data_IF_922624756326
#
_entry.id   IF_922624756326
#
_cell.length_a   1.000
_cell.length_b   1.000
_cell.length_c   1.000
_cell.angle_alpha   90.00
_cell.angle_beta   90.00
_cell.angle_gamma   90.00
#
_symmetry.space_group_name_H-M   'P 1'
#
loop_
_entity.id
_entity.type
_entity.pdbx_description
1 polymer ?
#
# COMPACT_ATOMS: atom_id res chain seq x y z
N UNK A 1 -23.65 6.65 38.85
CA UNK A 1 -24.63 6.91 37.81
C UNK A 1 -23.64 7.30 36.80
N UNK A 2 -23.16 6.21 35.73
CA UNK A 2 -22.14 6.24 34.90
C UNK A 2 -23.24 7.45 33.74
N UNK A 3 -23.02 8.97 33.05
CA UNK A 3 -23.86 9.52 32.52
C UNK A 3 -24.31 8.74 31.17
N UNK A 4 -25.32 8.48 31.54
CA UNK A 4 -25.59 7.30 29.48
C UNK A 4 -25.08 8.82 28.41
N UNK A 5 -24.77 9.63 28.04
CA UNK A 5 -24.63 10.67 26.99
C UNK A 5 -23.05 10.18 26.90
N UNK A 6 -22.59 9.72 27.85
CA UNK A 6 -20.57 9.34 27.69
C UNK A 6 -20.57 7.77 26.61
N UNK A 7 -21.32 7.05 27.59
CA UNK A 7 -21.87 5.63 26.38
C UNK A 7 -22.10 5.83 25.02
N UNK A 8 -23.30 6.79 24.94
CA UNK A 8 -24.12 7.24 23.86
C UNK A 8 -22.91 8.00 23.14
N UNK A 9 -22.03 8.66 23.29
CA UNK A 9 -21.20 8.92 22.32
C UNK A 9 -19.59 8.73 21.98
N UNK A 10 -19.75 7.70 22.96
CA UNK A 10 -18.42 6.94 22.84
C UNK A 10 -18.55 5.53 21.29
N UNK A 11 -20.06 4.92 21.82
CA UNK A 11 -21.06 3.78 21.31
C UNK A 11 -20.90 4.75 19.35
N UNK A 12 -21.70 6.04 19.71
CA UNK A 12 -22.25 7.06 18.14
C UNK A 12 -20.74 6.72 17.37
N UNK A 13 -19.28 6.98 17.83
CA UNK A 13 -18.15 7.22 17.41
C UNK A 13 -17.56 5.75 16.99
N UNK A 14 -18.06 4.90 17.67
CA UNK A 14 -17.43 3.66 17.11
C UNK A 14 -18.30 3.03 15.81
N UNK A 15 -19.66 3.44 16.40
CA UNK A 15 -20.86 3.30 15.30
C UNK A 15 -20.69 3.65 13.37
N UNK A 16 -20.14 4.90 14.01
CA UNK A 16 -19.37 5.70 12.75
C UNK A 16 -18.28 5.27 12.14
N UNK A 17 -17.08 5.08 12.89
CA UNK A 17 -16.43 3.90 12.38
C UNK A 17 -16.84 2.92 12.02
N UNK A 18 -17.85 1.73 12.62
CA UNK A 18 -17.71 0.61 12.16
C UNK A 18 -18.93 0.75 10.36
N UNK A 19 -19.75 2.22 10.57
CA UNK A 19 -20.14 2.45 9.63
C UNK A 19 -19.52 2.83 8.35
N UNK A 20 -18.54 3.59 8.30
CA UNK A 20 -17.28 3.51 7.29
C UNK A 20 -16.60 2.69 7.06
N UNK A 21 -16.20 1.12 7.65
CA UNK A 21 -14.82 0.51 7.53
C UNK A 21 -16.06 -0.68 6.39
N UNK A 22 -17.60 -0.59 6.10
CA UNK A 22 -18.04 -1.27 5.80
C UNK A 22 -18.11 -1.24 4.28
N UNK A 23 -17.47 -0.27 3.67
CA UNK A 23 -17.08 0.36 2.31
C UNK A 23 -15.97 0.26 1.55
N UNK A 24 -14.91 -1.16 1.24
CA UNK A 24 -13.91 -0.91 0.85
C UNK A 24 -13.71 -1.94 -0.28
N UNK A 25 -13.69 -1.08 -1.59
CA UNK A 25 -13.38 -1.58 -2.59
C UNK A 25 -12.91 -0.66 -3.20
N UNK A 26 -11.44 -0.60 -3.97
CA UNK A 26 -10.86 0.38 -4.80
C UNK A 26 -9.51 0.74 -4.88
N UNK A 27 -8.36 0.18 -6.01
CA UNK A 27 -7.34 0.58 -5.61
C UNK A 27 -6.67 1.34 -6.50
N UNK A 28 -5.38 2.36 -6.36
CA UNK A 28 -4.92 3.38 -6.80
C UNK A 28 -3.95 2.91 -8.64
N UNK A 29 -4.97 4.21 -9.04
CA UNK A 29 -4.03 3.95 -10.78
C UNK A 29 -3.20 3.92 -11.02
N UNK A 30 -3.14 3.26 -12.14
CA UNK A 30 -2.01 2.97 -12.89
C UNK A 30 -2.21 3.86 -14.18
N UNK A 31 -1.11 4.96 -14.38
CA UNK A 31 -1.13 5.85 -15.18
C UNK A 31 -1.70 5.74 -16.65
N UNK A 32 -2.93 6.58 -16.78
CA UNK A 32 -3.24 6.08 -18.09
C UNK A 32 -2.19 7.00 -19.55
N UNK A 33 -1.53 5.91 -19.82
CA UNK A 33 -0.37 5.84 -20.85
C UNK A 33 -1.23 6.44 -22.16
N UNK A 34 -1.25 7.71 -22.38
CA UNK A 34 -1.96 8.29 -23.66
C UNK A 34 -1.79 7.49 -25.10
N UNK A 35 -2.67 7.19 -25.34
CA UNK A 35 -2.43 6.55 -26.35
C UNK A 35 -2.30 7.79 -27.53
N UNK A 36 -0.72 7.43 -28.54
CA UNK A 36 -0.39 8.21 -29.73
C UNK A 36 -1.25 8.44 -30.51
N UNK A 37 -2.09 10.04 -30.55
CA UNK A 37 -2.78 10.68 -31.20
C UNK A 37 -2.45 10.77 -32.50
N UNK A 38 -1.29 10.19 -33.39
CA UNK A 38 -1.32 10.16 -35.03
C UNK A 38 -1.17 8.92 -35.69
N UNK A 39 -1.82 8.00 -34.30
CA UNK A 39 -2.29 6.65 -34.82
C UNK A 39 -3.76 6.04 -34.86
N UNK A 40 -3.68 5.35 -35.78
CA UNK A 40 -5.39 5.11 -36.23
C UNK A 40 -6.41 4.50 -34.64
N UNK A 41 -7.85 5.19 -35.25
CA UNK A 41 -8.89 4.78 -34.15
C UNK A 41 -8.64 3.28 -33.54
N UNK A 42 -8.27 2.07 -34.63
CA UNK A 42 -8.86 1.11 -33.78
C UNK A 42 -7.66 0.39 -33.35
N UNK A 43 -5.63 1.39 -32.52
CA UNK A 43 -5.23 1.60 -32.00
C UNK A 43 -5.07 2.58 -31.24
N UNK A 44 -5.64 3.14 -30.80
CA UNK A 44 -5.28 4.06 -29.96
C UNK A 44 -6.92 3.77 -28.25
N UNK A 45 -7.17 2.70 -28.51
CA UNK A 45 -7.35 2.17 -26.89
C UNK A 45 -6.07 1.80 -25.65
N UNK A 46 -6.06 3.04 -24.62
CA UNK A 46 -5.96 3.00 -23.66
C UNK A 46 -5.20 1.62 -23.13
N UNK A 47 -4.35 1.65 -22.56
CA UNK A 47 -3.17 0.24 -21.90
C UNK A 47 -4.15 0.03 -20.25
N UNK A 48 -4.93 -0.73 -20.37
CA UNK A 48 -5.85 -0.89 -18.81
C UNK A 48 -5.70 -2.00 -18.08
N UNK A 49 -5.40 -2.14 -16.95
CA UNK A 49 -5.54 -3.41 -16.36
C UNK A 49 -6.44 -4.15 -16.28
N UNK A 50 -6.40 -5.28 -16.70
CA UNK A 50 -7.53 -6.37 -16.71
C UNK A 50 -7.80 -7.10 -15.07
N UNK A 51 -8.66 -7.83 -14.87
CA UNK A 51 -8.94 -8.31 -13.68
C UNK A 51 -9.36 -9.60 -14.72
N UNK A 52 -8.38 -10.99 -13.95
CA UNK A 52 -8.34 -12.47 -14.49
C UNK A 52 -9.06 -13.40 -13.81
N UNK A 53 -10.49 -13.56 -13.54
CA UNK A 53 -11.07 -14.49 -12.78
C UNK A 53 -10.28 -15.76 -12.88
N UNK A 54 -9.73 -16.58 -12.83
CA UNK A 54 -9.49 -17.95 -13.21
C UNK A 54 -10.72 -19.19 -11.84
N UNK A 55 -11.50 -20.56 -12.52
CA UNK A 55 -11.85 -21.11 -12.04
C UNK A 55 -11.22 -22.35 -12.48
N UNK A 56 -10.72 -23.23 -11.35
CA UNK A 56 -10.26 -24.56 -11.94
C UNK A 56 -10.68 -25.54 -10.29
N UNK A 57 -11.35 -26.70 -11.16
CA UNK A 57 -12.11 -27.54 -10.32
C UNK A 57 -12.85 -26.78 -9.41
N UNK A 58 -13.68 -25.91 -9.06
CA UNK A 58 -14.11 -25.01 -7.88
C UNK A 58 -13.83 -23.97 -7.23
N UNK A 59 -12.31 -24.14 -7.48
CA UNK A 59 -11.57 -23.16 -6.50
C UNK A 59 -11.65 -21.69 -7.47
N UNK A 60 -11.70 -20.19 -6.93
CA UNK A 60 -11.82 -18.91 -7.59
C UNK A 60 -9.98 -18.70 -7.49
N UNK A 61 -8.92 -17.99 -8.43
CA UNK A 61 -8.24 -17.34 -8.02
C UNK A 61 -8.30 -16.07 -8.83
N UNK A 62 -7.86 -15.00 -8.76
CA UNK A 62 -7.74 -13.52 -9.12
C UNK A 62 -6.23 -13.48 -9.39
N UNK A 63 -6.23 -12.95 -11.09
CA UNK A 63 -4.60 -13.43 -11.74
C UNK A 63 -4.74 -11.76 -12.46
N UNK A 64 -3.79 -11.02 -12.76
CA UNK A 64 -3.98 -9.64 -13.55
C UNK A 64 -3.18 -9.57 -14.88
N UNK A 65 -3.37 -8.93 -15.80
CA UNK A 65 -2.96 -8.69 -16.95
C UNK A 65 -3.51 -7.40 -17.44
N UNK A 66 -2.56 -7.07 -18.73
CA UNK A 66 -2.55 -5.55 -19.24
C UNK A 66 -3.53 -5.45 -20.52
N UNK A 67 -4.14 -4.63 -20.75
CA UNK A 67 -4.75 -4.42 -22.13
C UNK A 67 -3.82 -4.39 -23.62
N UNK A 68 -4.25 -4.82 -24.73
CA UNK A 68 -4.02 -3.93 -25.65
C UNK A 68 -4.30 -2.97 -25.92
N UNK A 69 -3.31 -1.86 -27.09
CA UNK A 69 -4.00 -0.75 -27.81
C UNK A 69 -4.91 -0.64 -28.69
N UNK A 70 -5.41 -2.28 -29.54
CA UNK A 70 -6.25 -2.67 -30.43
C UNK A 70 -7.28 -3.55 -29.68
N UNK A 71 -8.05 -3.99 -30.81
CA UNK A 71 -9.09 -4.65 -30.38
C UNK A 71 -10.19 -4.21 -29.84
N UNK A 72 -11.20 -4.71 -29.06
CA UNK A 72 -12.92 -4.70 -28.56
C UNK A 72 -12.03 -4.19 -26.84
N UNK A 73 -12.75 -3.66 -26.23
CA UNK A 73 -12.53 -3.00 -24.72
C UNK A 73 -13.31 -4.13 -24.00
N UNK A 74 -12.70 -4.20 -23.11
CA UNK A 74 -12.96 -5.69 -21.85
C UNK A 74 -14.57 -4.75 -21.54
N UNK A 75 -14.98 -5.80 -20.81
CA UNK A 75 -16.24 -5.26 -19.95
C UNK A 75 -15.69 -4.80 -18.73
N UNK A 76 -16.67 -3.69 -18.22
CA UNK A 76 -16.08 -3.09 -16.69
C UNK A 76 -16.56 -3.67 -15.90
N UNK A 77 -17.89 -4.63 -15.82
CA UNK A 77 -18.09 -5.23 -14.41
C UNK A 77 -18.14 -6.76 -14.69
N UNK A 78 -17.79 -7.49 -13.59
CA UNK A 78 -18.32 -8.62 -13.65
C UNK A 78 -19.48 -9.20 -14.12
N UNK A 79 -20.63 -8.79 -13.79
CA UNK A 79 -21.62 -8.91 -13.74
C UNK A 79 -22.11 -8.73 -15.65
N UNK A 80 -20.99 -7.94 -16.52
CA UNK A 80 -21.02 -7.53 -17.69
C UNK A 80 -20.42 -8.75 -18.60
N UNK A 81 -19.20 -9.45 -17.95
CA UNK A 81 -18.39 -9.86 -18.17
C UNK A 81 -18.57 -11.99 -18.21
N UNK A 82 -18.03 -12.58 -19.62
CA UNK A 82 -18.42 -14.08 -19.77
C UNK A 82 -17.39 -14.65 -19.49
N UNK A 83 -18.30 -15.46 -18.14
CA UNK A 83 -17.06 -16.73 -17.91
C UNK A 83 -17.32 -17.93 -19.26
N UNK A 84 -15.77 -17.98 -19.57
CA UNK A 84 -15.28 -19.01 -20.73
C UNK A 84 -14.76 -20.01 -20.19
N UNK A 85 -14.57 -21.18 -21.13
CA UNK A 85 -13.15 -21.54 -20.95
C UNK A 85 -12.01 -21.31 -21.76
N UNK A 86 -10.84 -21.53 -21.27
CA UNK A 86 -9.81 -21.44 -21.87
C UNK A 86 -9.17 -22.16 -22.33
N UNK A 87 -8.58 -21.81 -23.65
CA UNK A 87 -8.04 -23.47 -24.38
C UNK A 87 -6.47 -22.54 -24.98
N UNK A 88 -5.53 -23.61 -25.13
CA UNK A 88 -4.22 -23.40 -25.56
C UNK A 88 -4.51 -22.92 -27.48
N UNK A 89 -3.69 -22.27 -28.04
CA UNK A 89 -3.84 -22.59 -29.55
C UNK A 89 -2.30 -23.55 -29.82
N UNK A 90 -2.60 -24.23 -30.82
CA UNK A 90 -2.16 -24.89 -31.61
C UNK A 90 -1.76 -24.94 -32.94
N UNK A 91 -0.46 -24.64 -33.50
CA UNK A 91 0.82 -24.04 -32.30
C UNK A 91 0.81 -22.77 -31.57
N UNK A 92 0.96 -23.41 -30.44
CA UNK A 92 0.88 -22.68 -28.54
C UNK A 92 1.48 -20.88 -29.63
N UNK A 93 2.48 -20.51 -30.59
CA UNK A 93 2.86 -19.29 -30.51
C UNK A 93 1.74 -18.85 -31.43
N UNK A 94 0.46 -19.16 -31.61
CA UNK A 94 -0.54 -18.66 -32.64
C UNK A 94 -0.19 -17.99 -33.87
N UNK A 95 1.10 -18.04 -34.60
CA UNK A 95 1.61 -17.60 -35.86
C UNK A 95 0.84 -18.34 -36.72
N UNK A 96 -0.08 -19.50 -36.83
CA UNK A 96 -0.57 -20.26 -38.07
C UNK A 96 -1.76 -20.53 -37.17
N UNK A 97 -2.97 -20.97 -38.28
CA UNK A 97 -4.40 -21.13 -38.03
C UNK A 97 -4.09 -22.39 -36.84
N UNK A 98 -5.03 -22.11 -35.83
CA UNK A 98 -4.93 -23.15 -34.87
C UNK A 98 -5.83 -24.50 -35.12
N UNK A 99 -4.89 -25.93 -34.86
CA UNK A 99 -5.48 -27.14 -34.74
C UNK A 99 -6.72 -27.15 -34.05
N UNK A 100 -6.28 -26.71 -32.50
CA UNK A 100 -7.33 -27.04 -31.60
C UNK A 100 -8.53 -25.87 -31.59
N UNK A 101 -9.58 -26.73 -31.38
CA UNK A 101 -10.95 -25.48 -31.69
C UNK A 101 -10.89 -23.98 -30.55
N UNK A 102 -10.91 -23.31 -31.44
CA UNK A 102 -10.46 -22.04 -30.37
C UNK A 102 -12.44 -21.42 -30.56
N UNK A 103 -12.90 -21.56 -31.28
CA UNK A 103 -14.64 -20.88 -31.46
C UNK A 103 -15.16 -21.12 -30.27
N UNK A 104 -15.53 -19.93 -29.35
CA UNK A 104 -16.35 -19.88 -28.16
C UNK A 104 -15.76 -19.45 -27.05
N UNK A 105 -13.90 -20.42 -27.41
CA UNK A 105 -13.03 -19.88 -25.38
C UNK A 105 -12.26 -18.77 -26.01
N UNK A 106 -11.66 -18.53 -24.83
CA UNK A 106 -10.52 -17.02 -24.74
C UNK A 106 -9.29 -18.25 -25.10
N UNK A 107 -8.73 -18.08 -26.01
CA UNK A 107 -7.32 -18.50 -26.95
C UNK A 107 -6.11 -18.18 -26.10
N UNK A 108 -5.37 -19.40 -25.76
CA UNK A 108 -4.32 -18.89 -24.77
C UNK A 108 -3.30 -18.92 -25.88
N UNK A 109 -2.16 -18.30 -25.85
CA UNK A 109 -0.85 -17.89 -26.95
C UNK A 109 0.54 -17.40 -26.43
N UNK A 110 1.40 -18.21 -26.52
CA UNK A 110 2.53 -17.35 -26.03
C UNK A 110 2.91 -16.28 -26.99
N UNK A 111 3.90 -15.28 -26.46
CA UNK A 111 4.52 -14.15 -27.07
C UNK A 111 6.04 -15.06 -27.89
N UNK A 112 6.01 -13.90 -28.94
CA UNK A 112 7.25 -14.34 -30.11
C UNK A 112 6.82 -15.17 -30.93
N UNK A 113 8.06 -14.78 -32.09
CA UNK A 113 7.96 -15.39 -33.45
C UNK A 113 6.73 -14.70 -34.52
N UNK A 114 5.91 -14.06 -34.63
CA UNK A 114 4.48 -13.38 -34.64
C UNK A 114 3.97 -11.99 -34.13
N UNK A 115 4.00 -10.71 -34.98
CA UNK A 115 3.32 -10.06 -34.12
C UNK A 115 1.92 -9.82 -33.35
N UNK A 116 1.76 -8.90 -32.54
CA UNK A 116 0.41 -9.20 -31.28
C UNK A 116 -0.56 -9.16 -31.98
N UNK A 117 -0.65 -8.56 -33.45
CA UNK A 117 -1.79 -7.66 -34.35
C UNK A 117 -1.93 -9.39 -35.10
N UNK A 118 -1.29 -10.09 -35.69
CA UNK A 118 -1.30 -11.29 -36.08
C UNK A 118 -2.01 -12.50 -35.56
N UNK A 119 -1.49 -12.76 -33.92
CA UNK A 119 -1.97 -13.58 -33.08
C UNK A 119 -3.36 -13.21 -33.06
N UNK A 120 -3.45 -11.84 -32.65
CA UNK A 120 -5.19 -11.95 -32.33
C UNK A 120 -5.90 -12.13 -33.99
N UNK A 121 -5.83 -11.70 -34.91
CA UNK A 121 -6.06 -11.88 -36.32
C UNK A 121 -6.60 -13.41 -36.81
N UNK A 122 -5.60 -14.41 -36.07
CA UNK A 122 -5.63 -15.29 -36.19
C UNK A 122 -6.62 -16.45 -35.20
N UNK A 123 -6.41 -16.07 -34.23
CA UNK A 123 -7.21 -16.12 -32.96
C UNK A 123 -8.91 -15.89 -33.51
N UNK A 124 -9.20 -14.68 -33.98
CA UNK A 124 -10.23 -13.89 -34.20
C UNK A 124 -11.05 -15.05 -35.65
N UNK A 125 -10.06 -15.50 -36.60
CA UNK A 125 -10.62 -15.83 -37.54
C UNK A 125 -10.89 -17.38 -37.19
N UNK A 126 -10.40 -17.79 -36.18
CA UNK A 126 -10.38 -19.44 -35.72
C UNK A 126 -11.76 -19.15 -34.41
N UNK A 127 -12.24 -18.17 -34.21
CA UNK A 127 -13.61 -18.11 -33.48
C UNK A 127 -13.21 -17.74 -32.07
N UNK A 128 -12.31 -17.59 -31.66
CA UNK A 128 -12.03 -17.00 -30.24
C UNK A 128 -12.87 -15.75 -29.70
N UNK A 129 -13.45 -15.83 -28.45
CA UNK A 129 -14.02 -14.78 -28.11
C UNK A 129 -13.19 -13.87 -27.72
N UNK A 130 -11.85 -14.26 -26.97
CA UNK A 130 -10.90 -13.23 -26.25
C UNK A 130 -9.51 -13.88 -26.92
N UNK A 131 -8.30 -12.64 -26.67
CA UNK A 131 -7.02 -13.84 -26.53
C UNK A 131 -6.38 -13.54 -25.57
N UNK A 132 -5.21 -14.20 -24.75
CA UNK A 132 -4.53 -13.83 -23.76
C UNK A 132 -2.96 -14.67 -24.55
N UNK A 133 -2.56 -13.60 -23.95
CA UNK A 133 -1.17 -13.54 -25.01
C UNK A 133 0.37 -13.66 -23.65
N UNK A 134 0.60 -14.71 -23.48
CA UNK A 134 1.48 -15.11 -22.58
C UNK A 134 2.75 -14.66 -22.55
N UNK A 135 3.14 -14.11 -21.67
CA UNK A 135 4.38 -13.07 -21.65
C UNK A 135 5.16 -14.32 -20.97
N UNK A 136 6.59 -14.07 -21.62
CA UNK A 136 7.66 -15.33 -21.12
C UNK A 136 8.71 -15.07 -20.58
N UNK A 137 8.82 -13.22 -20.37
CA UNK A 137 9.15 -12.69 -19.08
C UNK A 137 8.46 -12.42 -17.78
N UNK A 138 9.13 -12.08 -16.67
CA UNK A 138 8.13 -11.17 -15.82
C UNK A 138 7.65 -9.77 -15.87
N UNK A 139 6.91 -9.02 -15.50
CA UNK A 139 6.67 -7.94 -16.22
C UNK A 139 5.26 -7.68 -17.40
N UNK A 140 4.82 -6.50 -17.31
CA UNK A 140 4.08 -6.58 -18.01
C UNK A 140 4.16 -5.46 -20.00
N UNK A 141 3.68 -5.78 -20.82
CA UNK A 141 4.38 -5.39 -21.90
C UNK A 141 2.82 -4.97 -22.84
N UNK A 142 3.52 -3.43 -23.20
CA UNK A 142 2.81 -2.66 -23.81
C UNK A 142 2.63 -3.11 -24.81
N UNK A 143 1.18 -3.47 -25.56
CA UNK A 143 1.19 -4.22 -26.87
C UNK A 143 0.43 -3.33 -27.93
N UNK A 144 1.28 -2.70 -29.01
CA UNK A 144 0.91 -1.64 -29.73
C UNK A 144 0.81 -1.86 -30.86
N UNK A 145 -0.07 -0.97 -31.95
CA UNK A 145 -0.14 -1.16 -33.20
C UNK A 145 0.20 0.25 -33.98
N UNK A 146 0.71 0.09 -35.28
CA UNK A 146 0.89 1.10 -35.83
C UNK A 146 -0.01 1.06 -37.15
N UNK A 147 -0.74 0.29 -37.49
CA UNK A 147 -1.55 0.60 -38.64
C UNK A 147 -3.01 -0.21 -38.26
N UNK A 148 -4.19 0.76 -39.28
CA UNK A 148 -5.59 0.07 -38.79
C UNK A 148 -5.15 -1.31 -38.99
N UNK A 149 -6.01 -2.33 -38.05
CA UNK A 149 -6.55 -3.43 -38.29
C UNK A 149 -8.08 -3.90 -37.65
N UNK A 150 -8.65 -5.04 -38.48
CA UNK A 150 -9.84 -4.68 -38.22
C UNK A 150 -10.37 -6.25 -36.62
N UNK A 151 -9.31 -6.04 -36.03
CA UNK A 151 -9.74 -6.69 -34.63
C UNK A 151 -10.73 -6.17 -33.67
N UNK A 152 -11.75 -7.33 -33.68
CA UNK A 152 -13.04 -7.18 -32.89
C UNK A 152 -12.56 -7.73 -31.29
N UNK A 153 -12.17 -8.65 -31.30
CA UNK A 153 -12.04 -9.29 -30.32
C UNK A 153 -10.82 -8.78 -29.06
N UNK A 154 -11.38 -8.60 -27.90
CA UNK A 154 -10.56 -8.28 -27.09
C UNK A 154 -9.03 -8.58 -26.92
N UNK A 155 -7.82 -8.11 -26.36
CA UNK A 155 -6.54 -9.20 -26.36
C UNK A 155 -6.02 -8.22 -25.33
N UNK A 156 -5.46 -9.34 -24.54
CA UNK A 156 -4.74 -9.04 -23.40
C UNK A 156 -3.31 -9.47 -23.40
N UNK A 157 -2.23 -9.31 -22.36
CA UNK A 157 -1.48 -9.88 -21.99
C UNK A 157 -1.36 -10.26 -20.57
N UNK A 158 -0.40 -11.44 -19.66
CA UNK A 158 -0.75 -11.98 -19.08
C UNK A 158 0.73 -12.17 -18.75
N UNK A 159 1.30 -11.66 -17.34
CA UNK A 159 2.32 -11.98 -17.09
C UNK A 159 3.50 -13.59 -16.81
N UNK A 160 4.49 -13.73 -16.47
CA UNK A 160 5.08 -15.08 -17.18
C UNK A 160 4.41 -16.01 -15.24
N UNK A 161 4.12 -15.41 -14.19
CA UNK A 161 3.19 -15.55 -12.40
C UNK A 161 2.22 -16.19 -13.36
N UNK A 162 0.89 -15.26 -13.65
CA UNK A 162 -0.26 -15.61 -13.86
C UNK A 162 -0.13 -16.67 -14.92
N UNK A 163 0.34 -16.72 -15.84
CA UNK A 163 0.66 -18.26 -16.76
C UNK A 163 0.92 -19.34 -16.41
N UNK A 164 1.60 -19.52 -15.53
CA UNK A 164 2.50 -20.15 -14.50
C UNK A 164 1.36 -21.25 -13.82
N UNK A 165 0.92 -20.12 -13.21
CA UNK A 165 -1.12 -21.11 -12.29
C UNK A 165 -2.11 -21.12 -13.28
N UNK A 166 -1.98 -20.57 -14.76
CA UNK A 166 -3.30 -20.91 -15.49
C UNK A 166 -2.82 -22.45 -15.81
N UNK A 167 -1.30 -22.42 -16.42
CA UNK A 167 -0.20 -23.87 -17.01
C UNK A 167 -0.57 -25.24 -16.00
N UNK A 168 -0.11 -24.58 -14.62
CA UNK A 168 -0.57 -26.04 -13.82
C UNK A 168 -1.87 -26.58 -13.66
N UNK A 169 -2.77 -25.99 -13.81
CA UNK A 169 -4.43 -26.01 -13.81
C UNK A 169 -4.35 -26.70 -14.93
N UNK A 170 -3.87 -26.46 -16.01
CA UNK A 170 -3.86 -27.48 -17.24
C UNK A 170 -3.26 -29.20 -17.28
N UNK A 171 -1.31 -28.69 -16.85
CA UNK A 171 -1.14 -29.88 -16.72
C UNK A 171 -1.43 -30.59 -15.46
N UNK A 172 -2.26 -30.43 -14.23
CA UNK A 172 -3.34 -31.23 -13.39
C UNK A 172 -4.41 -32.02 -14.16
N UNK A 173 -5.32 -31.44 -15.35
CA UNK A 173 -5.61 -32.30 -16.02
C UNK A 173 -7.25 -31.36 -16.35
N UNK A 174 -7.00 -29.97 -15.35
CA UNK A 174 -8.02 -29.49 -15.02
C UNK A 174 -8.61 -28.55 -15.73
N UNK A 175 -10.02 -28.68 -16.30
CA UNK A 175 -10.43 -27.52 -17.01
C UNK A 175 -10.33 -26.22 -16.54
N UNK A 176 -9.77 -25.36 -17.19
CA UNK A 176 -9.64 -24.05 -16.71
C UNK A 176 -10.78 -23.15 -17.55
N UNK A 177 -11.18 -22.21 -16.55
CA UNK A 177 -12.36 -20.90 -17.42
C UNK A 177 -11.64 -19.69 -16.60
N UNK A 178 -11.63 -18.80 -17.48
CA UNK A 178 -11.49 -17.17 -17.41
C UNK A 178 -12.73 -16.17 -17.44
N UNK A 179 -12.78 -15.24 -16.91
CA UNK A 179 -13.28 -13.94 -17.09
C UNK A 179 -12.58 -12.72 -16.42
N UNK A 180 -12.50 -12.07 -17.80
CA UNK A 180 -11.79 -11.18 -17.92
C UNK A 180 -12.53 -9.73 -18.39
N UNK A 181 -12.25 -8.91 -16.90
CA UNK A 181 -13.23 -7.57 -16.98
C UNK A 181 -11.96 -6.42 -16.41
N UNK A 182 -12.10 -5.25 -16.78
CA UNK A 182 -11.37 -3.98 -16.42
C UNK A 182 -12.29 -2.70 -15.60
N UNK A 183 -12.23 -3.21 -14.24
CA UNK A 183 -12.96 -2.16 -13.40
C UNK A 183 -13.14 -0.71 -13.43
N UNK A 184 -13.75 0.21 -14.29
CA UNK A 184 -13.62 1.39 -13.86
C UNK A 184 -13.11 2.10 -12.25
N UNK A 185 -11.94 2.59 -12.25
CA UNK A 185 -11.49 3.24 -11.08
C UNK A 185 -12.09 4.75 -10.86
N UNK A 186 -12.56 5.29 -10.06
CA UNK A 186 -13.33 6.83 -9.96
C UNK A 186 -11.93 7.41 -9.36
N UNK A 187 -12.24 9.08 -9.71
CA UNK A 187 -10.95 9.61 -9.87
C UNK A 187 -10.74 9.90 -8.07
N UNK A 188 -11.21 9.77 -6.98
CA UNK A 188 -11.19 9.82 -5.82
C UNK A 188 -12.04 8.98 -4.92
N UNK A 189 -11.39 7.82 -4.64
CA UNK A 189 -11.79 6.61 -4.12
C UNK A 189 -12.08 7.40 -2.56
N UNK A 190 -12.96 6.60 -1.91
CA UNK A 190 -13.68 7.16 -0.66
C UNK A 190 -12.22 6.54 0.28
N UNK A 191 -11.99 5.46 0.25
CA UNK A 191 -10.65 4.99 0.70
C UNK A 191 -9.47 6.04 0.35
N UNK A 192 -9.13 7.15 -0.38
CA UNK A 192 -7.94 7.54 -0.39
C UNK A 192 -8.16 9.40 0.27
N UNK A 193 -9.99 9.32 0.51
CA UNK A 193 -10.40 10.53 1.70
C UNK A 193 -10.17 9.71 2.71
N UNK A 194 -10.36 8.76 3.54
CA UNK A 194 -10.40 7.96 4.46
C UNK A 194 -8.73 7.89 4.92
N UNK A 195 -8.14 7.55 4.29
CA UNK A 195 -6.65 7.29 4.23
C UNK A 195 -6.25 9.18 4.92
N UNK A 196 -6.05 10.16 3.99
CA UNK A 196 -6.05 11.20 4.25
C UNK A 196 -6.26 12.04 5.40
N UNK A 197 -7.80 11.70 5.83
CA UNK A 197 -8.16 11.92 7.33
C UNK A 197 -7.62 11.93 8.15
N UNK A 198 -7.30 10.61 7.88
CA UNK A 198 -6.80 9.14 8.99
C UNK A 198 -5.48 9.93 9.68
N UNK A 199 -4.74 9.99 8.15
CA UNK A 199 -3.12 11.21 8.82
C UNK A 199 -3.24 12.20 9.14
N UNK A 200 -3.95 13.27 8.70
CA UNK A 200 -3.68 14.51 8.95
C UNK A 200 -4.71 14.55 10.48
N UNK A 201 -5.75 13.43 10.74
CA UNK A 201 -6.34 13.82 11.96
C UNK A 201 -5.33 13.02 13.33
N UNK A 202 -4.29 12.02 12.56
CA UNK A 202 -3.66 11.49 13.69
C UNK A 202 -1.95 12.70 14.18
N UNK A 203 -1.88 13.67 12.68
CA UNK A 203 -0.92 14.86 12.91
C UNK A 203 -1.63 15.63 14.09
N UNK A 204 -2.91 16.16 14.04
CA UNK A 204 -3.37 17.28 14.77
C UNK A 204 -3.48 16.26 16.33
N UNK A 205 -4.04 15.02 16.39
CA UNK A 205 -4.08 14.68 17.72
C UNK A 205 -2.83 14.23 18.43
N UNK A 206 -1.61 14.18 17.47
CA UNK A 206 -0.22 14.27 18.08
C UNK A 206 -0.11 16.04 18.17
N UNK A 207 -0.58 16.38 17.91
CA UNK A 207 -0.26 18.56 18.61
C UNK A 207 -0.50 18.89 19.39
N UNK A 208 -1.80 18.32 19.87
CA UNK A 208 -2.85 18.63 20.86
C UNK A 208 -2.75 17.86 21.88
N UNK A 209 -1.69 16.83 21.93
CA UNK A 209 -1.72 15.53 22.63
C UNK A 209 -1.07 15.77 24.36
N UNK A 210 -0.55 16.85 24.32
CA UNK A 210 -0.26 17.50 25.73
C UNK A 210 -1.78 18.25 26.55
N UNK A 211 -2.65 19.20 25.62
CA UNK A 211 -3.67 19.38 26.14
C UNK A 211 -4.96 18.01 26.59
N UNK A 212 -4.50 17.75 25.80
CA UNK A 212 -5.86 15.99 26.12
C UNK A 212 -5.19 15.87 27.12
N UNK A 213 -3.99 15.82 27.43
CA UNK A 213 -3.11 14.70 28.23
C UNK A 213 -3.12 15.78 29.74
N UNK A 214 -3.12 16.91 29.14
CA UNK A 214 -2.81 18.18 30.55
C UNK A 214 -3.16 17.62 32.23
N UNK A 215 -4.39 16.90 32.19
CA UNK A 215 -4.57 16.37 33.91
C UNK A 215 -3.94 15.22 34.20
N UNK A 216 -3.27 14.94 33.80
CA UNK A 216 -1.79 13.43 33.91
C UNK A 216 -0.57 14.31 34.50
N UNK A 217 -0.24 15.12 34.24
CA UNK A 217 0.72 15.75 34.75
C UNK A 217 1.18 16.94 35.11
N UNK A 218 1.37 17.40 36.33
CA UNK A 218 2.27 18.04 36.55
C UNK A 218 2.99 19.00 36.12
N UNK A 219 3.15 20.61 36.13
CA UNK A 219 4.21 21.20 35.00
C UNK A 219 5.43 20.78 35.65
N UNK A 220 6.17 19.90 35.13
CA UNK A 220 7.88 20.03 34.82
C UNK A 220 8.15 21.33 33.76
N UNK A 221 7.23 22.48 33.48
CA UNK A 221 7.77 24.11 33.17
C UNK A 221 9.16 24.10 34.17
N UNK A 222 10.44 23.57 33.33
CA UNK A 222 11.51 24.66 33.46
C UNK A 222 11.15 25.88 33.00
N UNK A 223 11.09 26.47 34.06
CA UNK A 223 11.00 28.23 34.13
C UNK A 223 12.60 28.58 33.39
N UNK A 224 12.26 29.07 31.78
CA UNK A 224 13.48 30.10 31.40
C UNK A 224 13.35 31.01 32.55
N UNK A 225 13.75 31.06 32.87
CA UNK A 225 14.30 32.59 33.82
C UNK A 225 15.04 33.23 33.11
N UNK A 226 14.71 33.91 31.84
CA UNK A 226 15.10 35.45 31.23
C UNK A 226 15.06 36.65 32.50
N UNK A 227 16.48 36.64 32.82
CA UNK A 227 17.28 37.94 33.04
C UNK A 227 18.75 37.49 33.39
N UNK A 228 19.67 37.81 32.37
CA UNK A 228 20.95 38.84 32.58
C UNK A 228 21.05 39.49 31.51
N UNK A 229 21.51 40.56 31.71
CA UNK A 229 22.43 41.06 30.59
C UNK A 229 23.49 41.19 30.54
N UNK A 230 24.30 41.36 29.36
CA UNK A 230 25.87 41.68 28.09
C UNK A 230 26.66 40.12 28.53
N UNK A 231 27.16 40.19 27.43
CA UNK A 231 27.90 40.71 26.71
C UNK A 231 28.30 40.01 24.97
N UNK A 232 28.61 40.99 23.93
CA UNK A 232 28.17 41.07 22.39
C UNK A 232 29.50 40.02 22.08
N UNK A 233 29.49 38.96 21.56
CA UNK A 233 30.45 37.96 20.52
C UNK A 233 29.24 37.18 20.21
N UNK A 234 28.87 36.72 18.65
CA UNK A 234 28.84 35.15 18.29
C UNK A 234 27.52 34.78 18.08
N UNK A 235 26.47 35.81 18.12
CA UNK A 235 24.93 35.29 17.91
C UNK A 235 24.88 34.59 16.26
N UNK A 236 25.51 35.40 15.60
CA UNK A 236 25.65 35.06 14.24
C UNK A 236 26.50 33.61 13.46
N UNK A 237 27.66 33.66 14.41
CA UNK A 237 28.29 32.21 13.95
C UNK A 237 28.01 30.77 14.95
N UNK A 238 27.29 31.36 15.87
CA UNK A 238 26.21 30.07 16.89
C UNK A 238 25.40 29.62 15.80
N UNK A 239 24.72 30.43 15.03
CA UNK A 239 23.62 30.30 13.81
C UNK A 239 23.83 29.40 12.90
N UNK A 240 25.37 29.77 12.24
CA UNK A 240 25.96 28.79 11.04
C UNK A 240 26.53 27.60 11.69
N UNK A 241 26.86 27.56 12.76
CA UNK A 241 27.23 26.61 13.21
C UNK A 241 26.19 25.67 13.29
N UNK A 242 25.25 25.96 14.16
CA UNK A 242 23.89 24.84 14.59
C UNK A 242 23.10 24.24 12.91
N UNK A 243 22.98 25.39 11.80
CA UNK A 243 22.81 25.16 10.93
C UNK A 243 23.53 24.63 10.24
N UNK A 244 24.58 24.35 10.30
CA UNK A 244 25.58 23.40 10.08
C UNK A 244 25.65 22.26 9.88
N UNK A 245 25.40 21.86 11.30
CA UNK A 245 25.21 20.74 12.09
C UNK A 245 24.27 19.92 11.98
N UNK A 246 23.14 20.53 11.30
CA UNK A 246 21.75 19.86 11.09
C UNK A 246 21.89 19.61 9.71
N UNK A 247 22.02 20.50 8.61
CA UNK A 247 22.53 20.27 7.24
C UNK A 247 23.60 18.89 7.01
N UNK A 248 24.28 18.88 7.92
CA UNK A 248 25.16 17.53 8.08
C UNK A 248 24.33 16.19 8.08
N UNK A 249 23.19 16.61 9.27
CA UNK A 249 22.47 15.23 9.57
C UNK A 249 21.26 15.19 8.83
N UNK A 250 20.48 16.07 7.88
CA UNK A 250 19.54 15.68 7.17
C UNK A 250 19.88 15.41 5.87
N UNK A 251 21.06 15.10 5.43
CA UNK A 251 22.45 14.71 4.42
C UNK A 251 22.54 12.91 4.94
N UNK A 252 22.93 13.17 5.95
CA UNK A 252 23.03 11.97 6.66
C UNK A 252 22.18 10.75 6.98
N UNK A 253 21.05 12.21 7.50
CA UNK A 253 19.30 11.06 7.60
C UNK A 253 19.04 10.64 5.92
N UNK A 254 18.79 11.28 4.81
CA UNK A 254 18.57 10.58 3.23
C UNK A 254 19.51 9.71 2.57
N UNK A 255 20.70 9.80 3.22
CA UNK A 255 21.71 8.88 3.08
C UNK A 255 21.49 7.45 3.44
N UNK A 256 21.23 7.51 4.94
CA UNK A 256 20.88 6.00 5.72
C UNK A 256 19.31 5.87 5.13
N UNK A 257 18.30 6.71 5.03
CA UNK A 257 17.18 6.11 4.24
C UNK A 257 17.35 5.66 3.08
N UNK A 258 18.44 6.52 2.14
CA UNK A 258 18.09 5.52 0.76
C UNK A 258 18.70 4.22 0.88
N UNK A 259 20.19 4.22 1.85
CA UNK A 259 20.53 2.72 1.79
C UNK A 259 19.75 1.71 2.59
N UNK A 260 18.92 2.13 3.66
CA UNK A 260 18.10 1.68 3.89
C UNK A 260 16.93 0.54 3.30
N UNK A 261 16.28 2.18 1.98
CA UNK A 261 15.19 1.59 1.17
C UNK A 261 15.68 0.66 0.02
N UNK A 262 17.21 0.56 -0.53
CA UNK A 262 17.80 0.13 -1.36
C UNK A 262 18.30 -1.33 -0.64
N UNK A 263 18.82 -1.50 0.63
CA UNK A 263 18.98 -2.75 1.23
C UNK A 263 17.39 -3.37 1.18
N UNK A 264 16.34 -2.84 1.28
CA UNK A 264 14.83 -3.45 1.79
C UNK A 264 14.57 -3.86 0.36
N UNK A 265 14.60 -3.18 -1.30
CA UNK A 265 14.47 -3.77 -2.26
C UNK A 265 15.37 -5.50 -2.73
N UNK A 266 16.85 -5.01 -2.43
CA UNK A 266 17.78 -6.15 -3.01
C UNK A 266 17.54 -7.39 -2.29
N UNK A 267 17.46 -7.10 -0.26
CA UNK A 267 17.48 -8.05 0.38
C UNK A 267 15.65 -8.67 1.07
N UNK A 268 14.72 -8.27 -0.46
CA UNK A 268 13.67 -8.41 -0.02
C UNK A 268 13.15 -10.32 0.30
N UNK A 269 14.21 -10.39 1.40
CA UNK A 269 13.63 -12.07 1.81
C UNK A 269 12.82 -11.60 2.59
N UNK A 270 11.73 -13.04 2.50
CA UNK A 270 10.64 -13.61 3.64
C UNK A 270 11.24 -13.05 5.07
N UNK A 271 12.08 -13.43 5.51
CA UNK A 271 12.96 -12.86 6.96
C UNK A 271 13.15 -11.54 7.43
N UNK A 272 13.04 -10.97 6.42
CA UNK A 272 12.80 -9.08 6.67
C UNK A 272 11.40 -8.46 7.00
N UNK A 273 11.11 -9.34 5.98
CA UNK A 273 9.33 -8.50 6.20
C UNK A 273 8.98 -8.98 7.69
N UNK A 274 9.52 -10.70 8.46
CA UNK A 274 9.07 -10.93 9.50
C UNK A 274 9.69 -9.25 10.58
N UNK A 275 11.18 -9.20 10.47
CA UNK A 275 11.90 -8.48 11.47
C UNK A 275 10.94 -7.09 11.79
N UNK A 276 10.94 -6.60 10.36
CA UNK A 276 9.86 -5.49 10.35
C UNK A 276 8.25 -5.54 10.84
N UNK A 277 7.72 -6.54 10.89
CA UNK A 277 6.91 -7.06 11.66
C UNK A 277 7.04 -6.79 12.90
N UNK A 278 8.00 -7.32 13.96
CA UNK A 278 8.20 -7.94 14.63
C UNK A 278 8.81 -6.27 15.60
N UNK A 279 9.40 -5.59 14.99
CA UNK A 279 9.87 -4.20 14.99
C UNK A 279 8.85 -3.47 15.62
N UNK A 280 7.98 -3.35 14.48
CA UNK A 280 6.40 -2.68 14.53
C UNK A 280 5.49 -2.69 15.41
N UNK A 281 5.70 -3.92 15.83
CA UNK A 281 4.70 -4.65 16.57
C UNK A 281 5.02 -3.94 18.01
N UNK A 282 6.80 -4.01 18.36
CA UNK A 282 6.85 -3.87 19.98
C UNK A 282 6.60 -1.96 19.96
N UNK A 283 7.12 -1.36 18.68
CA UNK A 283 6.88 0.19 18.85
C UNK A 283 5.29 0.54 18.72
N UNK A 284 4.26 -0.47 18.42
CA UNK A 284 2.90 -0.02 18.55
C UNK A 284 2.30 -0.60 19.55
N UNK A 285 2.81 -1.51 20.37
CA UNK A 285 2.60 -1.69 21.69
C UNK A 285 2.87 -0.55 23.07
N UNK A 286 4.42 -0.48 22.65
CA UNK A 286 4.66 0.63 23.61
C UNK A 286 3.60 2.31 23.14
N UNK A 287 3.55 2.36 22.04
CA UNK A 287 2.65 3.58 22.15
C UNK A 287 1.23 3.42 22.32
N UNK A 288 0.61 2.63 21.76
CA UNK A 288 -0.42 2.01 22.26
C UNK A 288 -0.90 2.19 23.96
N UNK A 289 0.24 1.46 24.65
CA UNK A 289 0.54 1.44 25.82
C UNK A 289 0.41 3.09 26.60
N UNK A 290 1.65 3.78 25.61
CA UNK A 290 1.39 5.00 26.09
C UNK A 290 0.38 5.95 26.15
N UNK A 291 -0.35 5.86 24.67
CA UNK A 291 -1.95 6.15 24.41
C UNK A 291 -2.66 6.02 25.51
N UNK A 292 -3.05 5.06 25.78
CA UNK A 292 -3.92 4.30 26.77
C UNK A 292 -4.18 4.61 28.07
N UNK A 293 -2.89 4.84 28.62
CA UNK A 293 -2.43 5.23 30.12
C UNK A 293 -2.15 6.77 30.12
N UNK A 294 -2.36 7.47 29.28
CA UNK A 294 -1.93 8.73 29.14
C UNK A 294 -3.52 9.35 29.32
N UNK A 295 -4.76 8.65 28.46
CA UNK A 295 -5.78 8.67 28.62
C UNK A 295 -6.37 8.35 29.38
N UNK A 296 -6.46 7.48 30.35
CA UNK A 296 -7.03 6.75 31.96
C UNK A 296 -6.48 7.79 32.51
N UNK A 297 -5.04 8.30 32.56
CA UNK A 297 -4.86 8.92 33.74
C UNK A 297 -5.39 10.59 33.81
N UNK A 298 -5.50 11.24 32.69
CA UNK A 298 -6.06 12.00 32.31
C UNK A 298 -7.47 12.28 32.64
N UNK A 299 -8.68 11.20 32.35
CA UNK A 299 -10.23 11.20 32.71
C UNK A 299 -9.87 10.19 34.33
N UNK A 300 -9.31 9.70 34.99
CA UNK A 300 -9.43 9.00 36.28
C UNK A 300 -8.40 9.42 36.85
N UNK A 301 -8.53 10.23 37.23
CA UNK A 301 -7.53 11.01 38.60
C UNK A 301 -7.50 9.75 39.99
N UNK A 302 -8.37 9.34 39.95
CA UNK A 302 -8.34 8.13 41.26
C UNK A 302 -7.89 6.94 40.84
N UNK A 303 -7.80 6.52 39.27
CA UNK A 303 -7.34 4.80 38.94
C UNK A 303 -5.89 4.77 39.34
N UNK A 304 -5.10 5.79 39.22
CA UNK A 304 -3.49 6.03 39.48
C UNK A 304 -2.86 4.95 40.66
N UNK A 305 -3.45 5.31 41.82
CA UNK A 305 -3.20 5.36 43.13
C UNK A 305 -2.84 3.06 43.73
N UNK A 306 -3.00 2.54 42.92
CA UNK A 306 -2.49 1.37 43.38
C UNK A 306 -1.44 0.82 42.66
N UNK A 307 -0.33 1.31 43.59
CA UNK A 307 1.07 0.69 42.75
C UNK A 307 1.62 -0.41 43.67
N UNK A 308 2.13 -1.16 42.72
CA UNK A 308 2.82 -2.36 43.02
C UNK A 308 4.52 -2.47 43.10
N UNK A 309 4.94 -2.77 44.37
CA UNK A 309 6.57 -3.45 44.17
C UNK A 309 6.69 -4.53 43.58
N UNK A 310 7.42 -4.41 42.57
CA UNK A 310 8.34 -5.61 41.68
C UNK A 310 9.95 -5.32 42.26
N UNK A 311 10.41 -6.82 42.34
CA UNK A 311 11.97 -6.59 42.79
C UNK A 311 12.87 -6.04 41.54
N UNK A 312 12.14 -6.37 40.13
CA UNK A 312 13.07 -6.49 39.22
C UNK A 312 12.95 -4.88 38.40
N UNK A 313 11.62 -3.67 38.55
CA UNK A 313 11.29 -2.93 37.69
C UNK A 313 10.99 -1.71 38.30
N UNK A 314 10.68 -1.71 39.98
CA UNK A 314 10.74 -0.63 40.49
C UNK A 314 8.91 -0.45 41.07
N UNK A 315 8.61 0.57 41.56
CA UNK A 315 7.23 1.27 41.51
C UNK A 315 6.20 0.99 40.79
N UNK A 316 5.37 0.30 39.92
CA UNK A 316 4.69 0.50 38.70
C UNK A 316 3.53 0.09 39.28
N UNK A 317 2.18 0.96 38.70
CA UNK A 317 0.62 0.95 38.66
C UNK A 317 0.18 -0.35 38.51
N UNK A 318 -0.44 -0.93 39.21
CA UNK A 318 -1.51 -2.11 38.12
C UNK A 318 -2.25 -1.81 37.19
N UNK A 319 -2.67 0.02 36.86
CA UNK A 319 -3.20 0.20 35.72
C UNK A 319 -2.09 -0.15 34.56
N UNK A 320 -1.15 -0.04 34.58
CA UNK A 320 0.08 0.06 33.71
C UNK A 320 0.28 -0.91 33.54
N UNK A 321 0.49 -2.07 33.79
CA UNK A 321 0.57 -3.77 33.71
C UNK A 321 -0.19 -4.07 33.18
N UNK A 322 -1.52 -3.81 34.04
CA UNK A 322 -2.31 -4.51 33.08
C UNK A 322 -3.15 -4.05 31.66
N UNK A 323 -2.78 -3.03 30.86
CA UNK A 323 -2.75 -1.89 29.77
C UNK A 323 -1.67 -2.92 29.02
N UNK A 324 -0.50 -2.95 29.17
CA UNK A 324 0.49 -3.38 28.38
C UNK A 324 0.43 -4.69 28.13
N UNK A 325 -0.22 -5.50 29.07
CA UNK A 325 -0.25 -7.19 28.93
C UNK A 325 -1.47 -7.03 27.72
N UNK A 326 -2.63 -5.98 27.85
CA UNK A 326 -3.77 -5.93 26.97
C UNK A 326 -3.09 -5.91 25.82
N UNK A 327 -2.07 -4.85 25.54
CA UNK A 327 -1.40 -4.21 24.44
C UNK A 327 -0.71 -5.25 23.70
N UNK A 328 0.10 -6.41 24.52
CA UNK A 328 0.52 -7.56 23.90
C UNK A 328 -0.20 -8.61 23.04
N UNK A 329 -1.49 -9.08 24.08
CA UNK A 329 -2.56 -9.58 23.32
C UNK A 329 -2.77 -8.98 21.94
N UNK A 330 -3.25 -7.91 22.12
CA UNK A 330 -3.93 -7.26 21.12
C UNK A 330 -2.99 -7.22 19.93
N UNK A 331 -1.47 -7.02 19.87
CA UNK A 331 -0.25 -7.49 19.08
C UNK A 331 -0.13 -8.60 18.60
N UNK A 332 -0.25 -9.38 19.23
CA UNK A 332 -0.06 -11.22 19.35
C UNK A 332 -1.56 -11.66 18.15
N UNK A 333 -2.39 -10.99 18.68
CA UNK A 333 -3.69 -11.36 17.75
C UNK A 333 -3.94 -10.80 16.72
N UNK A 334 -3.50 -9.67 15.93
CA UNK A 334 -3.23 -8.79 15.22
C UNK A 334 -2.30 -9.80 14.03
N UNK A 335 -1.28 -10.10 14.58
CA UNK A 335 -0.17 -11.01 13.52
C UNK A 335 -0.85 -12.31 13.95
N UNK A 336 -1.46 -12.86 13.99
CA UNK A 336 -2.04 -14.16 13.94
C UNK A 336 -3.00 -13.96 13.29
N UNK A 337 -3.93 -12.60 13.38
CA UNK A 337 -5.02 -12.98 11.76
C UNK A 337 -4.28 -11.57 10.93
N UNK A 338 -3.08 -11.58 10.70
CA UNK A 338 -2.47 -10.59 9.78
C UNK A 338 -3.00 -10.63 8.25
N UNK A 339 -3.63 -12.22 7.62
CA UNK A 339 -3.45 -12.45 6.50
C UNK A 339 -5.62 -12.12 5.68
N UNK A 340 -6.29 -12.53 7.02
CA UNK A 340 -7.54 -11.73 7.33
C UNK A 340 -7.81 -10.58 6.73
N UNK A 341 -9.12 -10.58 5.87
CA UNK A 341 -9.65 -9.30 5.24
C UNK A 341 -9.80 -8.00 6.37
N UNK A 342 -9.75 -8.06 7.54
CA UNK A 342 -10.22 -7.15 8.23
C UNK A 342 -8.77 -6.67 9.30
N UNK A 343 -7.85 -7.76 9.00
CA UNK A 343 -6.36 -7.20 9.51
C UNK A 343 -5.93 -5.36 9.90
N UNK A 344 -6.10 -5.22 8.72
CA UNK A 344 -6.08 -3.34 8.54
C UNK A 344 -6.35 -2.66 9.60
N UNK A 345 -7.26 -3.27 10.06
CA UNK A 345 -7.68 -2.30 11.67
C UNK A 345 -6.99 -2.39 12.46
N UNK A 346 -6.17 -3.46 12.99
CA UNK A 346 -5.56 -3.51 13.63
C UNK A 346 -4.13 -2.96 13.69
N UNK A 347 -3.56 -2.74 12.13
CA UNK A 347 -2.63 -2.51 12.00
C UNK A 347 -2.82 -0.30 12.11
N UNK A 348 -3.75 -0.27 11.61
CA UNK A 348 -4.02 1.34 11.35
C UNK A 348 -4.18 1.38 13.39
N UNK A 349 -4.67 0.99 14.36
CA UNK A 349 -4.42 1.18 15.55
C UNK A 349 -3.51 1.29 15.98
N UNK A 350 -2.52 0.36 15.54
CA UNK A 350 -1.21 0.12 16.05
C UNK A 350 -0.17 1.33 15.51
N UNK A 351 -0.60 1.53 14.40
CA UNK A 351 0.26 2.39 13.52
C UNK A 351 -0.05 3.87 14.12
N UNK A 352 -1.51 4.41 14.91
CA UNK A 352 -1.66 5.56 14.91
C UNK A 352 -1.05 5.92 16.29
N UNK A 353 -1.07 5.11 17.33
CA UNK A 353 -0.59 5.02 17.96
C UNK A 353 0.84 5.26 18.58
N UNK A 354 1.51 4.15 17.62
CA UNK A 354 2.82 4.61 17.36
C UNK A 354 3.58 6.01 16.51
N UNK A 355 2.72 6.43 15.60
CA UNK A 355 2.71 7.64 15.15
C UNK A 355 2.91 8.94 16.05
N UNK A 356 1.33 9.09 16.77
CA UNK A 356 1.03 10.10 18.28
C UNK A 356 2.64 9.78 18.96
N UNK A 357 2.97 8.56 19.24
CA UNK A 357 4.52 8.63 19.94
C UNK A 357 5.53 8.93 19.59
N UNK A 358 5.54 9.04 18.27
CA UNK A 358 7.13 9.49 17.76
C UNK A 358 6.95 10.69 17.47
N UNK A 359 6.05 11.02 17.07
CA UNK A 359 5.43 12.73 16.97
C UNK A 359 5.68 13.38 18.45
N UNK A 360 5.26 12.81 19.64
CA UNK A 360 5.34 13.96 21.02
C UNK A 360 7.68 13.65 21.21
N UNK A 361 8.05 12.55 20.91
CA UNK A 361 9.49 12.48 20.44
C UNK A 361 10.18 13.47 19.73
N UNK A 362 9.83 13.01 18.52
CA UNK A 362 10.29 14.41 17.89
C UNK A 362 10.09 15.93 17.44
N UNK A 363 10.75 15.98 18.45
CA UNK A 363 10.90 17.98 18.82
C UNK A 363 12.19 18.00 17.76
N UNK A 364 11.53 19.01 17.07
CA UNK A 364 12.74 19.72 16.06
C UNK A 364 13.35 20.99 16.76
N UNK A 365 14.16 21.15 17.16
CA UNK A 365 15.18 22.31 18.04
C UNK A 365 14.62 23.94 17.11
N UNK A 366 14.65 23.88 16.09
CA UNK A 366 14.76 24.77 15.45
C UNK A 366 13.79 24.70 13.94
N UNK A 367 12.73 25.68 13.43
CA UNK A 367 12.00 25.97 12.24
C UNK A 367 12.71 26.08 11.11
N UNK A 368 14.10 26.62 11.07
CA UNK A 368 15.60 26.80 10.13
C UNK A 368 15.43 24.79 9.49
N UNK A 369 15.95 23.93 11.23
CA UNK A 369 16.02 23.01 10.40
C UNK A 369 14.89 21.70 10.02
N UNK A 370 13.72 22.42 10.63
CA UNK A 370 12.53 21.58 9.86
C UNK A 370 11.86 21.62 8.20
N UNK A 371 12.58 23.43 7.72
CA UNK A 371 12.44 23.68 6.97
C UNK A 371 13.42 22.84 5.79
N UNK A 372 14.70 22.57 6.13
CA UNK A 372 15.51 22.39 5.16
C UNK A 372 14.99 20.65 5.07
N UNK A 373 14.82 20.10 6.43
CA UNK A 373 14.85 18.32 6.51
C UNK A 373 13.12 18.70 5.46
N UNK A 374 12.21 19.29 5.65
CA UNK A 374 11.30 19.11 4.80
C UNK A 374 11.39 19.21 3.58
N UNK A 375 12.21 20.47 2.98
CA UNK A 375 12.95 20.51 1.51
C UNK A 375 13.70 18.98 0.88
N UNK A 376 14.47 18.26 1.59
CA UNK A 376 15.02 17.10 1.43
C UNK A 376 13.56 16.22 1.31
N UNK A 377 13.12 15.80 2.74
CA UNK A 377 12.28 14.84 2.15
C UNK A 377 11.71 15.08 0.66
N UNK A 378 10.99 16.55 0.10
CA UNK A 378 9.97 16.33 -0.78
C UNK A 378 11.01 16.17 -1.97
N UNK A 379 12.39 16.41 -1.88
CA UNK A 379 13.14 15.55 -3.00
C UNK A 379 13.68 14.08 -3.35
N UNK A 380 13.68 13.61 -2.27
CA UNK A 380 13.87 12.21 -1.90
C UNK A 380 12.35 11.56 -2.44
N UNK A 381 11.57 11.96 -2.25
CA UNK A 381 10.26 11.33 -2.65
C UNK A 381 10.15 11.26 -4.07
N UNK A 382 10.44 12.44 -5.05
CA UNK A 382 10.73 13.00 -6.12
C UNK A 382 11.30 11.78 -6.71
N UNK A 383 12.65 11.73 -6.06
CA UNK A 383 13.74 10.70 -6.81
C UNK A 383 13.32 9.26 -6.39
N UNK A 384 12.68 8.95 -5.85
CA UNK A 384 12.49 7.27 -5.09
C UNK A 384 11.32 6.63 -6.45
N UNK A 385 10.79 8.07 -6.55
CA UNK A 385 8.93 7.66 -7.21
C UNK A 385 9.01 8.02 -9.07
N UNK A 386 9.80 8.92 -9.33
CA UNK A 386 9.83 9.15 -10.70
C UNK A 386 11.35 8.92 -11.39
N UNK A 387 12.36 8.82 -10.68
CA UNK A 387 13.52 9.11 -11.11
C UNK A 387 14.62 7.18 -11.10
N UNK A 388 13.60 6.75 -9.98
CA UNK A 388 14.21 5.51 -9.68
C UNK A 388 14.03 4.26 -10.59
N UNK A 389 12.74 4.40 -11.26
CA UNK A 389 12.41 3.49 -12.46
C UNK A 389 13.76 3.91 -13.73
N UNK A 390 13.80 4.58 -13.78
CA UNK A 390 14.65 4.70 -15.02
C UNK A 390 15.99 4.25 -14.81
N UNK A 391 16.47 3.43 -13.64
CA UNK A 391 17.05 3.28 -12.96
C UNK A 391 17.34 1.94 -12.84
N UNK A 392 16.50 1.44 -11.85
CA UNK A 392 16.05 -0.29 -11.69
C UNK A 392 14.40 -0.56 -12.73
N UNK A 393 14.44 0.07 -13.83
CA UNK A 393 13.21 -0.78 -14.30
C UNK A 393 11.65 -0.20 -13.64
N UNK A 394 11.58 -0.68 -12.77
CA UNK A 394 10.52 0.01 -11.63
C UNK A 394 10.74 0.62 -10.76
N UNK A 395 9.75 1.41 -10.24
CA UNK A 395 9.83 2.30 -9.27
C UNK A 395 10.06 1.45 -7.39
N UNK A 396 11.42 1.52 -7.23
CA UNK A 396 11.55 0.89 -6.14
C UNK A 396 11.03 1.36 -4.70
N UNK A 397 10.82 2.87 -4.42
CA UNK A 397 9.46 2.80 -3.24
C UNK A 397 8.08 2.02 -3.63
N UNK A 398 7.26 2.27 -4.60
CA UNK A 398 6.26 1.60 -4.88
C UNK A 398 6.52 -0.48 -4.69
N UNK A 399 7.59 -0.81 -5.04
CA UNK A 399 7.71 -1.98 -5.48
C UNK A 399 7.67 -2.89 -4.21
N UNK A 400 8.81 -2.04 -3.01
CA UNK A 400 8.92 -2.25 -1.46
C UNK A 400 7.36 -1.79 -0.71
N UNK A 401 6.60 -1.09 -1.02
CA UNK A 401 5.18 -0.88 -0.44
C UNK A 401 3.90 -2.35 -1.17
N UNK A 402 3.99 -2.44 -1.74
CA UNK A 402 3.11 -3.60 -2.54
C UNK A 402 3.70 -5.05 -1.60
N UNK A 403 5.00 -5.26 -1.76
CA UNK A 403 5.32 -6.61 -1.26
C UNK A 403 5.21 -6.13 0.71
N UNK A 404 5.22 -5.30 0.63
CA UNK A 404 4.97 -5.04 2.65
C UNK A 404 3.26 -5.20 2.79
N UNK A 405 2.70 -5.34 1.83
CA UNK A 405 1.01 -5.92 1.98
C UNK A 405 1.00 -7.18 1.85
N UNK A 406 1.95 -7.92 1.67
CA UNK A 406 1.59 -9.81 1.46
C UNK A 406 1.99 -10.02 2.57
#
# INVERSE_FOLDING_TARGET
>A
MVSSSCVNALLGLVILFQFLSTISAGGNKDIEKPANQSLPATCRNPFRDIMVKKWANGKEEDLFGLSASFGSRFPTSIDSAKRLPATYAEPPNGCAPSTTKLSGTIGLVLRGECEFIEKARIAQAGGATAIVVINTEEGSLNMSCSSDNNITIPVMLIDKSGAESIHKSFASGQKVELLLYSPDRPILAFSVVFLWLMATGTVVCASFWSEITASASEPKIESYDEMSPKESRTAKDDEMEIVSLTAKSAIFFIITASTFLVLLYFFMSSWFVWILIIVFSIGGVQGMHNCIVSLIESKCKGCAYKTLMLPLVGKTSVLSLSVLLGCIAFAIFWIATRKESFSYFGQDVLGICLMITVLQLAQLPNIKVATILLCSAFLYDIFWVFISPLIFKTSVMIAVCLLSLF
#
